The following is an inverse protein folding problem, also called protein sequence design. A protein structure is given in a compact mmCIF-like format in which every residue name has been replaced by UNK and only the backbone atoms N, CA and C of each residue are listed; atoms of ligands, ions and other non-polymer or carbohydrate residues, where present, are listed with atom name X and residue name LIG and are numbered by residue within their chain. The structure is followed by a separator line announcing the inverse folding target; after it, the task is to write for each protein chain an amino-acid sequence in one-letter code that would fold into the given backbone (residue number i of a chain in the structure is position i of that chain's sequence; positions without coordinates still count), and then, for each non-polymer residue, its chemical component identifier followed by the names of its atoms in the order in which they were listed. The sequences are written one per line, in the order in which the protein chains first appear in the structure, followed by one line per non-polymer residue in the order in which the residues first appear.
data_IF_435846013037
#
_entry.id   IF_435846013037
#
_cell.length_a   1.000
_cell.length_b   1.000
_cell.length_c   1.000
_cell.angle_alpha   90.00
_cell.angle_beta   90.00
_cell.angle_gamma   90.00
#
_symmetry.space_group_name_H-M   'P 1'
#
loop_
_entity.id
_entity.type
_entity.pdbx_description
1 polymer ?
#
# COMPACT_ATOMS: atom_id res chain seq x y z
N UNK A 1 -3.74 -5.00 10.76
CA UNK A 1 -3.49 -4.79 9.01
C UNK A 1 -2.14 -4.80 8.62
N UNK A 2 -1.26 -5.01 7.55
CA UNK A 2 -0.35 -4.95 7.26
C UNK A 2 -0.33 -4.06 5.83
N UNK A 3 0.09 -2.55 5.91
CA UNK A 3 0.23 -2.20 5.18
C UNK A 3 1.46 -1.76 4.37
N UNK A 4 1.53 -1.83 2.65
CA UNK A 4 2.29 -2.02 2.14
C UNK A 4 2.73 -1.15 1.01
N UNK A 5 3.36 -0.30 0.72
CA UNK A 5 3.89 1.25 -0.01
C UNK A 5 5.06 0.69 -0.75
N UNK A 6 4.77 0.97 -1.87
CA UNK A 6 5.87 1.20 -2.95
C UNK A 6 6.27 2.23 -4.21
N UNK A 7 7.44 3.13 -4.01
CA UNK A 7 7.48 4.05 -4.63
C UNK A 7 8.05 3.83 -5.76
N UNK A 8 7.78 4.06 -6.97
CA UNK A 8 8.14 3.65 -8.30
C UNK A 8 9.88 4.23 -8.52
N UNK A 9 9.82 6.00 -8.69
CA UNK A 9 11.11 6.77 -8.45
C UNK A 9 11.90 6.04 -7.77
N UNK A 10 11.73 5.99 -6.60
CA UNK A 10 12.93 5.40 -5.74
C UNK A 10 13.27 3.99 -4.87
N UNK A 11 12.86 3.48 -6.05
CA UNK A 11 12.65 2.10 -5.78
C UNK A 11 12.07 1.50 -3.91
N UNK A 12 11.36 2.38 -3.42
CA UNK A 12 11.07 2.06 -1.73
C UNK A 12 9.78 1.39 -1.41
N UNK A 13 9.98 0.53 -1.51
CA UNK A 13 9.51 -0.87 -0.54
C UNK A 13 9.37 -0.36 1.09
N UNK A 14 8.13 -0.07 1.64
CA UNK A 14 7.35 0.11 2.96
C UNK A 14 6.97 -1.14 3.30
N UNK A 15 6.84 -1.67 4.77
CA UNK A 15 5.85 -1.93 5.29
C UNK A 15 5.46 -1.92 6.48
N UNK A 16 4.49 -1.30 7.15
CA UNK A 16 4.27 -1.13 8.38
C UNK A 16 2.61 -2.31 9.16
N UNK A 17 2.72 -2.05 9.95
CA UNK A 17 1.41 -3.01 10.67
C UNK A 17 0.98 -1.80 11.45
N UNK A 18 -0.69 -1.59 11.14
CA UNK A 18 -1.53 -0.61 11.52
C UNK A 18 -2.28 -1.75 12.54
N UNK A 19 -2.24 -0.99 13.61
CA UNK A 19 -3.18 -1.85 15.19
C UNK A 19 -2.38 -0.95 16.23
N UNK A 20 -3.10 -1.78 17.39
CA UNK A 20 -3.22 -1.24 18.99
C UNK A 20 -1.95 -1.45 19.80
N UNK A 21 -1.20 -2.27 19.48
CA UNK A 21 -0.25 -2.75 19.87
C UNK A 21 0.82 -1.88 20.05
N UNK A 22 1.33 -1.02 20.48
CA UNK A 22 2.37 0.09 20.47
C UNK A 22 3.56 -0.55 20.93
N UNK A 23 3.66 -1.39 21.33
CA UNK A 23 4.96 -2.18 22.10
C UNK A 23 5.46 -3.05 20.96
N UNK A 24 4.57 -3.55 20.54
CA UNK A 24 4.73 -4.61 19.20
C UNK A 24 5.45 -3.76 18.12
N UNK A 25 5.26 -2.67 17.98
CA UNK A 25 5.95 -1.35 17.02
C UNK A 25 4.87 -1.29 15.81
N UNK A 26 3.40 -1.82 16.10
CA UNK A 26 2.40 -1.20 15.02
C UNK A 26 1.68 0.38 15.46
N UNK A 27 1.78 0.98 14.52
CA UNK A 27 1.17 2.21 14.80
C UNK A 27 -0.51 2.57 14.20
N UNK A 28 -1.10 3.53 15.05
CA UNK A 28 -2.51 3.58 14.89
C UNK A 28 -2.45 4.27 13.74
N UNK A 29 -2.05 4.63 13.09
CA UNK A 29 -2.35 5.77 11.64
C UNK A 29 -0.74 5.73 11.06
N UNK A 30 -1.32 5.82 9.63
CA UNK A 30 -0.45 5.55 8.18
C UNK A 30 -0.61 6.57 7.27
N UNK A 31 0.84 7.84 6.83
CA UNK A 31 0.18 8.10 5.85
C UNK A 31 0.90 7.98 4.84
N UNK A 32 0.17 7.55 3.47
CA UNK A 32 0.92 7.21 2.25
C UNK A 32 0.85 8.39 1.45
N UNK A 33 2.04 8.89 0.86
CA UNK A 33 2.04 9.79 -0.36
C UNK A 33 1.56 9.64 -1.49
N UNK A 34 0.94 10.88 -2.25
CA UNK A 34 0.53 10.60 -3.07
C UNK A 34 1.44 10.54 -4.00
N UNK A 35 0.89 9.45 -5.47
CA UNK A 35 1.56 9.12 -6.48
C UNK A 35 2.92 8.04 -5.85
N UNK A 36 2.38 7.47 -4.68
CA UNK A 36 2.70 6.15 -3.75
C UNK A 36 1.97 4.79 -4.26
N UNK A 37 2.43 3.66 -5.16
CA UNK A 37 1.44 2.43 -5.24
C UNK A 37 1.26 2.03 -3.12
N UNK A 38 -0.03 1.55 -3.20
CA UNK A 38 -0.06 1.10 -2.08
C UNK A 38 -0.90 -0.35 -2.21
N UNK A 39 -0.83 -1.44 -1.29
CA UNK A 39 -1.24 -2.41 -0.97
C UNK A 39 -1.79 -2.73 0.38
N UNK A 40 -2.66 -3.32 0.95
CA UNK A 40 -3.22 -3.77 2.54
C UNK A 40 -3.53 -5.36 2.66
N UNK A 41 -3.61 -5.99 3.30
CA UNK A 41 -3.71 -7.31 3.34
C UNK A 41 -3.91 -6.80 5.34
N UNK A 42 -5.59 -8.09 5.71
CA UNK A 42 -5.89 -8.03 6.78
C UNK A 42 -4.58 -9.30 7.36
N UNK A 43 -4.21 -9.33 8.97
CA UNK A 43 -3.26 -9.91 9.98
C UNK A 43 -4.28 -11.16 10.70
N UNK A 44 -5.76 -10.74 10.55
CA UNK A 44 -6.71 -12.24 11.02
C UNK A 44 -7.90 -11.77 9.97
N UNK A 45 -8.75 -12.32 10.80
CA UNK A 45 -10.32 -12.34 9.90
C UNK A 45 -10.20 -11.28 9.20
N UNK A 46 -10.49 -10.15 10.07
CA UNK A 46 -10.89 -8.69 9.19
C UNK A 46 -9.86 -7.63 9.87
N UNK A 47 -10.05 -7.11 8.97
CA UNK A 47 -9.35 -5.47 9.86
C UNK A 47 -10.45 -4.33 9.15
N UNK A 48 -10.86 -2.90 9.86
CA UNK A 48 -11.62 -1.95 9.81
C UNK A 48 -11.02 -0.72 10.16
N UNK A 49 -10.85 0.38 9.25
CA UNK A 49 -10.38 1.23 8.85
C UNK A 49 -10.95 2.30 8.35
N UNK A 50 -10.48 3.83 8.78
CA UNK A 50 -11.13 4.89 8.26
C UNK A 50 -9.82 5.35 7.38
N UNK A 51 -9.83 5.77 6.05
CA UNK A 51 -9.54 6.19 5.34
C UNK A 51 -9.87 7.65 4.28
N UNK A 52 -8.66 8.43 4.71
CA UNK A 52 -9.07 10.23 4.35
C UNK A 52 -7.89 10.15 3.23
N UNK A 53 -8.47 11.14 2.47
CA UNK A 53 -7.48 11.31 1.03
C UNK A 53 -7.86 13.10 1.38
N UNK A 54 -6.36 13.48 0.97
CA UNK A 54 -6.59 15.29 0.36
C UNK A 54 -5.22 15.04 -0.73
N UNK A 55 -6.08 15.97 -1.64
CA UNK A 55 -7.47 16.73 -2.16
C UNK A 55 -8.43 15.65 -1.86
N UNK A 56 -9.65 15.85 -2.00
CA UNK A 56 -10.76 15.17 -1.89
C UNK A 56 -10.65 14.29 -3.41
N UNK A 57 -11.05 12.92 -2.88
CA UNK A 57 -10.88 11.82 -4.09
C UNK A 57 -11.78 12.17 -5.45
N UNK A 58 -11.13 11.79 -6.42
CA UNK A 58 -11.68 11.69 -7.73
C UNK A 58 -11.48 10.58 -7.99
N UNK A 59 -12.37 10.29 -9.34
CA UNK A 59 -12.08 8.67 -10.43
C UNK A 59 -11.01 9.02 -10.94
N UNK A 60 -10.44 10.53 -11.27
CA UNK A 60 -9.48 10.81 -12.46
C UNK A 60 -7.91 10.64 -11.83
N UNK A 61 -8.19 10.56 -10.18
CA UNK A 61 -6.56 10.15 -9.69
C UNK A 61 -6.52 9.03 -9.24
N UNK A 62 -7.33 8.12 -9.31
CA UNK A 62 -7.45 6.85 -9.24
C UNK A 62 -6.79 5.86 -10.00
N UNK A 63 -5.99 4.66 -9.86
CA UNK A 63 -5.72 3.73 -10.86
C UNK A 63 -5.51 2.74 -10.09
N UNK A 64 -5.45 1.21 -10.90
CA UNK A 64 -4.92 0.31 -10.94
C UNK A 64 -3.74 -0.21 -11.20
N UNK A 65 -2.41 -0.69 -10.53
CA UNK A 65 -1.19 -0.57 -11.02
C UNK A 65 -1.69 -1.96 -12.43
N UNK A 66 -2.24 -2.72 -12.66
CA UNK A 66 -2.65 -3.38 -13.34
C UNK A 66 -3.22 -2.85 -14.83
N UNK A 67 -3.65 -1.83 -14.37
CA UNK A 67 -3.70 -0.87 -15.57
C UNK A 67 -2.25 0.17 -16.45
N UNK A 68 -1.66 0.03 -15.98
CA UNK A 68 -0.50 0.58 -16.45
C UNK A 68 -0.31 -0.66 -17.52
N UNK A 69 0.76 0.20 -18.66
CA UNK A 69 1.25 -0.80 -19.58
C UNK A 69 2.69 -1.45 -18.59
N UNK A 70 3.07 -2.51 -19.12
CA UNK A 70 4.58 -3.27 -18.13
C UNK A 70 4.04 -3.49 -17.02
N UNK A 71 2.68 -2.99 -16.32
CA UNK A 71 2.43 -3.32 -14.38
C UNK A 71 3.23 -4.60 -14.06
N UNK A 72 3.45 -5.76 -15.04
CA UNK A 72 3.93 -6.74 -14.50
C UNK A 72 5.68 -6.87 -14.10
N UNK A 73 6.49 -5.64 -14.99
CA UNK A 73 7.96 -5.49 -14.73
C UNK A 73 7.74 -4.38 -13.57
N UNK A 74 6.86 -4.12 -12.73
CA UNK A 74 6.48 -3.21 -11.28
C UNK A 74 7.15 -4.14 -10.26
N UNK A 75 6.82 -5.73 -10.35
CA UNK A 75 6.94 -6.87 -9.62
C UNK A 75 7.85 -7.87 -9.80
N UNK A 76 9.35 -6.77 -10.48
CA UNK A 76 10.35 -7.21 -10.16
C UNK A 76 11.42 -7.39 -8.86
N UNK A 77 12.21 -7.99 -9.06
CA UNK A 77 13.42 -8.09 -8.01
C UNK A 77 12.31 -8.22 -6.73
N UNK A 78 12.96 -6.95 -5.67
CA UNK A 78 12.41 -6.65 -3.96
C UNK A 78 10.76 -6.72 -4.22
N UNK A 79 9.58 -6.63 -5.56
CA UNK A 79 8.56 -6.94 -5.22
C UNK A 79 8.25 -7.93 -5.56
N UNK A 80 8.76 -8.72 -6.64
CA UNK A 80 8.63 -10.39 -6.80
C UNK A 80 7.70 -11.07 -5.99
N UNK A 81 7.81 -10.68 -4.41
CA UNK A 81 6.97 -11.47 -3.71
C UNK A 81 5.42 -11.06 -3.31
N UNK A 82 5.04 -9.89 -4.39
CA UNK A 82 4.04 -9.36 -3.90
C UNK A 82 2.92 -9.42 -5.11
N UNK A 83 3.55 -10.59 -6.67
CA UNK A 83 2.86 -10.37 -7.33
C UNK A 83 1.29 -10.92 -7.52
N UNK A 84 1.15 -11.61 -6.18
CA UNK A 84 -0.19 -11.99 -5.75
C UNK A 84 -1.58 -10.92 -5.29
N UNK A 85 -0.31 -9.62 -5.27
CA UNK A 85 -1.83 -8.37 -5.59
C UNK A 85 -1.64 -7.56 -6.89
N UNK A 86 -1.39 -8.28 -8.00
CA UNK A 86 -1.95 -8.10 -8.94
C UNK A 86 -3.27 -8.81 -9.61
#
# INVERSE_FOLDING_TARGET
MELITYQPDTPLLQKCILGNELDAGQILQAIVPGKTWQCARSLGAFSLMGCTVTPGFDFRDFQFVRDLPDHALHFQGAMAGLRHFL
#
